data_IF_789014429664
#
_entry.id   IF_789014429664
#
_cell.length_a   1.000
_cell.length_b   1.000
_cell.length_c   1.000
_cell.angle_alpha   90.00
_cell.angle_beta   90.00
_cell.angle_gamma   90.00
#
_symmetry.space_group_name_H-M   'P 1'
#
loop_
_entity.id
_entity.type
_entity.pdbx_description
1 polymer ?
#
# COMPACT_ATOMS: atom_id res chain seq x y z
N UNK A 1 3.67 -6.07 19.17
CA UNK A 1 4.16 -4.89 20.01
C UNK A 1 4.26 -3.44 19.03
N UNK A 2 4.81 -3.76 17.98
CA UNK A 2 5.09 -2.28 17.27
C UNK A 2 3.78 -1.74 17.01
N UNK A 3 2.68 -2.72 16.17
CA UNK A 3 1.38 -2.28 15.44
C UNK A 3 0.82 -1.51 16.81
N UNK A 4 0.66 -2.39 17.65
CA UNK A 4 -0.72 -1.93 18.67
C UNK A 4 -0.08 -1.56 19.97
N UNK A 5 0.70 -0.91 20.65
CA UNK A 5 1.26 -0.30 21.38
C UNK A 5 2.11 0.55 20.83
N UNK A 6 3.27 0.54 19.76
CA UNK A 6 4.30 1.43 19.71
C UNK A 6 3.30 2.49 19.22
N UNK A 7 3.19 2.15 17.58
CA UNK A 7 2.17 3.13 17.19
C UNK A 7 1.18 4.05 18.03
N UNK A 8 -0.38 3.42 18.30
CA UNK A 8 -1.05 4.20 19.14
C UNK A 8 -0.35 5.15 20.54
N UNK A 9 1.00 4.60 21.14
CA UNK A 9 1.91 5.34 21.66
C UNK A 9 2.49 6.68 21.29
N UNK A 10 2.40 6.73 19.96
CA UNK A 10 3.38 7.40 19.10
C UNK A 10 2.11 8.28 18.78
N UNK A 11 1.13 7.86 18.43
CA UNK A 11 -0.04 8.77 18.29
C UNK A 11 -0.39 9.85 19.49
N UNK A 12 -0.68 9.62 20.49
CA UNK A 12 -0.70 10.21 21.99
C UNK A 12 -0.06 10.96 21.97
N UNK A 13 1.13 10.57 22.44
CA UNK A 13 2.99 11.67 22.48
C UNK A 13 2.59 12.93 21.36
N UNK A 14 2.62 12.49 19.71
CA UNK A 14 2.50 13.74 18.79
C UNK A 14 1.38 14.26 19.37
N UNK A 15 0.01 13.72 19.27
CA UNK A 15 -1.01 14.41 19.06
C UNK A 15 -1.23 15.68 20.49
N UNK A 16 -0.74 15.35 21.95
CA UNK A 16 -0.34 15.96 22.69
C UNK A 16 1.03 17.06 22.41
N UNK A 17 2.14 16.91 21.76
CA UNK A 17 3.06 17.53 21.47
C UNK A 17 2.10 18.58 20.91
N UNK A 18 2.02 18.29 19.86
CA UNK A 18 1.29 19.63 18.84
C UNK A 18 0.01 19.99 18.94
N UNK A 19 -0.83 19.91 20.41
CA UNK A 19 -1.75 20.47 20.64
C UNK A 19 -2.94 19.96 19.71
N UNK A 20 -3.18 18.72 19.10
CA UNK A 20 -3.85 18.55 18.42
C UNK A 20 -5.45 18.68 17.91
N UNK A 21 -5.61 19.52 17.33
CA UNK A 21 -7.70 20.20 17.17
C UNK A 21 -8.42 19.32 17.89
N UNK A 22 -9.12 19.53 18.14
CA UNK A 22 -10.29 18.33 18.61
C UNK A 22 -10.98 17.35 17.27
N UNK A 23 -10.82 19.26 16.20
CA UNK A 23 -11.79 18.51 15.25
C UNK A 23 -11.24 17.49 14.26
N UNK A 24 -10.02 17.07 15.14
CA UNK A 24 -9.00 15.51 13.68
C UNK A 24 -8.71 14.84 14.55
N UNK A 25 -8.46 15.15 16.07
CA UNK A 25 -7.93 14.53 16.98
C UNK A 25 -8.53 12.80 17.14
N UNK A 26 -9.84 12.32 16.76
CA UNK A 26 -10.53 11.34 16.89
C UNK A 26 -10.20 10.63 15.40
N UNK A 27 -9.89 10.97 14.34
CA UNK A 27 -9.88 10.46 13.10
C UNK A 27 -8.37 9.72 13.14
N UNK A 28 -7.26 11.03 13.87
CA UNK A 28 -5.94 10.61 13.81
C UNK A 28 -5.44 9.55 14.87
N UNK A 29 -6.36 9.70 16.34
CA UNK A 29 -6.00 8.77 17.13
C UNK A 29 -6.69 7.10 16.97
N UNK A 30 -7.39 7.12 15.58
CA UNK A 30 -7.90 5.94 14.72
C UNK A 30 -7.25 5.03 14.09
N UNK A 31 -6.43 6.60 13.48
CA UNK A 31 -5.35 6.13 12.16
C UNK A 31 -4.43 5.84 13.13
N UNK A 32 -3.91 5.86 14.20
CA UNK A 32 -2.79 5.29 14.70
C UNK A 32 -2.98 3.48 15.28
N UNK A 33 -4.18 3.23 15.53
CA UNK A 33 -4.85 2.52 15.95
C UNK A 33 -4.84 1.09 14.75
N UNK A 34 -5.37 1.37 13.48
CA UNK A 34 -5.54 0.27 12.93
C UNK A 34 -4.17 -0.38 12.17
N UNK A 35 -4.45 -1.12 11.48
CA UNK A 35 -3.30 -2.70 11.40
C UNK A 35 -2.61 -2.10 10.03
N UNK A 36 -1.25 -3.07 9.75
CA UNK A 36 -0.64 -2.40 9.25
C UNK A 36 -1.06 -2.39 7.48
N UNK A 37 -0.49 -1.47 6.95
CA UNK A 37 -0.40 -1.75 5.34
C UNK A 37 -0.56 -2.36 4.58
N UNK A 38 -0.91 -3.32 3.64
CA UNK A 38 -0.69 -3.88 2.89
C UNK A 38 0.51 -3.57 1.66
N UNK A 39 0.82 -2.39 1.73
CA UNK A 39 1.52 -1.34 0.28
C UNK A 39 3.18 -1.58 1.37
N UNK A 40 3.29 -1.95 2.66
CA UNK A 40 4.16 -2.31 3.55
C UNK A 40 5.30 -3.49 3.12
N UNK A 41 4.65 -4.65 2.35
CA UNK A 41 5.30 -5.82 1.65
C UNK A 41 5.72 -5.35 0.30
N UNK A 42 5.33 -4.43 -0.26
CA UNK A 42 5.86 -3.96 -1.16
C UNK A 42 7.04 -3.10 -1.39
N UNK A 43 7.20 -2.73 -0.27
CA UNK A 43 8.01 -1.43 0.19
C UNK A 43 8.78 -2.23 0.86
N UNK A 44 8.97 -3.47 1.88
CA UNK A 44 10.14 -3.74 2.44
C UNK A 44 10.75 -4.89 1.11
N UNK A 45 10.25 -5.83 0.33
CA UNK A 45 10.47 -5.99 -1.08
C UNK A 45 11.54 -4.55 -1.65
N UNK A 46 11.25 -3.89 -2.00
CA UNK A 46 12.00 -2.87 -2.43
C UNK A 46 12.84 -2.13 -1.65
N UNK A 47 12.86 -2.52 -0.32
CA UNK A 47 14.15 -2.21 0.28
C UNK A 47 14.85 -3.28 1.25
N UNK A 48 15.28 -4.03 0.60
CA UNK A 48 15.68 -5.24 1.03
C UNK A 48 15.56 -6.00 2.10
N UNK A 49 14.29 -5.69 2.79
CA UNK A 49 13.67 -6.47 3.94
C UNK A 49 13.21 -7.91 4.03
N UNK A 50 12.79 -8.24 5.11
CA UNK A 50 11.95 -9.63 4.89
C UNK A 50 10.71 -9.63 4.69
N UNK A 51 10.48 -9.89 3.13
CA UNK A 51 9.16 -9.81 2.95
C UNK A 51 7.68 -10.69 3.30
N UNK A 52 8.36 -12.14 3.63
CA UNK A 52 7.82 -13.14 4.28
C UNK A 52 7.10 -12.56 5.71
N UNK A 53 7.72 -12.14 6.48
CA UNK A 53 7.76 -11.18 7.95
C UNK A 53 7.10 -10.32 7.52
N UNK A 54 7.55 -9.36 6.55
CA UNK A 54 6.06 -8.30 6.20
C UNK A 54 4.62 -8.67 5.84
N UNK A 55 4.32 -9.89 5.58
CA UNK A 55 3.23 -10.37 4.47
C UNK A 55 2.76 -10.78 6.41
N UNK A 56 3.03 -11.60 6.75
CA UNK A 56 2.60 -12.45 8.35
C UNK A 56 2.12 -11.58 9.29
N UNK A 57 3.56 -10.15 9.52
CA UNK A 57 2.89 -8.74 10.40
C UNK A 57 1.67 -8.37 9.98
N UNK A 58 1.84 -7.90 8.19
CA UNK A 58 0.29 -7.59 7.91
C UNK A 58 -0.81 -8.07 7.96
N UNK A 59 -0.96 -9.75 8.02
CA UNK A 59 -1.75 -10.61 7.94
C UNK A 59 -2.57 -11.01 9.75
N UNK A 60 -1.95 -10.77 10.20
CA UNK A 60 -1.83 -10.99 11.57
C UNK A 60 -2.37 -9.90 12.36
N UNK A 61 -2.00 -8.95 12.22
CA UNK A 61 -2.49 -7.38 12.49
C UNK A 61 -3.34 -7.20 11.77
N UNK A 62 -4.15 -7.76 11.37
CA UNK A 62 -5.11 -7.35 10.04
C UNK A 62 -6.51 -8.52 10.67
N UNK A 63 -6.35 -9.44 11.00
CA UNK A 63 -6.97 -10.71 11.84
C UNK A 63 -7.12 -9.75 13.35
N UNK A 64 -6.28 -9.78 13.75
CA UNK A 64 -6.18 -8.76 15.09
C UNK A 64 -7.17 -7.73 15.21
N UNK A 65 -7.36 -6.48 14.10
CA UNK A 65 -7.91 -5.76 14.02
C UNK A 65 -8.98 -5.78 14.27
N UNK A 66 -9.99 -6.75 14.15
CA UNK A 66 -11.32 -6.80 14.39
C UNK A 66 -11.27 -7.04 15.80
N UNK A 67 -10.41 -7.00 16.47
CA UNK A 67 -10.75 -7.16 18.21
C UNK A 67 -10.08 -5.90 18.71
N UNK A 68 -8.29 -5.34 17.99
CA UNK A 68 -8.10 -4.75 19.01
C UNK A 68 -8.24 -3.14 18.45
N UNK A 69 -8.51 -2.97 17.58
CA UNK A 69 -8.75 -1.72 16.67
C UNK A 69 -9.81 -0.87 17.43
N UNK A 70 -11.34 -1.46 17.90
CA UNK A 70 -12.44 -1.56 18.37
C UNK A 70 -11.93 -0.79 19.90
N UNK A 71 -11.65 -1.88 20.82
CA UNK A 71 -10.99 -1.74 22.15
C UNK A 71 -9.88 -0.64 22.17
N UNK A 72 -8.92 -0.06 21.27
CA UNK A 72 -7.89 0.85 21.48
C UNK A 72 -8.83 2.15 21.55
N UNK A 73 -9.56 2.61 19.69
CA UNK A 73 -10.56 3.70 20.37
C UNK A 73 -11.13 3.98 20.54
N UNK A 74 -11.65 2.73 21.89
CA UNK A 74 -13.07 3.31 22.55
C UNK A 74 -12.19 3.44 23.80
N UNK A 75 -10.58 2.91 24.30
CA UNK A 75 -9.95 3.61 25.32
C UNK A 75 -9.36 4.78 25.17
N UNK A 76 -9.05 5.44 23.23
CA UNK A 76 -8.28 7.07 23.70
C UNK A 76 -9.17 7.40 23.12
N UNK A 77 -10.12 7.27 22.79
CA UNK A 77 -11.34 8.50 22.05
C UNK A 77 -12.42 8.37 22.95
N UNK A 78 -13.05 7.17 23.21
CA UNK A 78 -14.17 7.33 23.73
C UNK A 78 -14.63 7.95 24.90
N UNK A 79 -13.87 8.84 25.34
CA UNK A 79 -14.03 9.64 26.42
C UNK A 79 -14.94 11.25 25.39
N UNK A 80 -14.31 11.25 24.05
CA UNK A 80 -14.58 12.37 23.06
C UNK A 80 -15.59 11.92 22.33
N UNK A 81 -15.78 11.23 21.69
CA UNK A 81 -16.62 10.57 21.09
C UNK A 81 -17.58 9.06 21.32
N UNK A 82 -18.76 9.16 20.87
CA UNK A 82 -19.45 7.86 21.30
C UNK A 82 -19.29 6.21 19.97
N UNK A 83 -18.22 5.55 20.96
CA UNK A 83 -17.73 4.66 19.99
C UNK A 83 -18.60 3.58 20.78
N UNK A 84 -18.82 3.19 19.25
CA UNK A 84 -19.52 1.77 18.68
C UNK A 84 -18.57 0.34 18.64
N UNK A 85 -17.67 -0.02 19.55
CA UNK A 85 -17.02 -0.80 19.77
C UNK A 85 -17.56 -2.03 18.98
N UNK A 86 -18.67 -2.44 19.04
CA UNK A 86 -19.68 -3.73 18.32
C UNK A 86 -19.43 -3.52 16.60
N UNK A 87 -20.31 -2.13 16.38
CA UNK A 87 -20.60 -2.19 14.79
C UNK A 87 -19.39 -1.76 14.45
N UNK A 88 -17.95 -1.29 14.84
CA UNK A 88 -16.59 -0.77 14.33
C UNK A 88 -16.22 -2.70 14.00
N UNK A 89 -15.87 -3.19 15.00
CA UNK A 89 -15.67 -5.08 14.61
C UNK A 89 -16.48 -5.48 13.28
N UNK A 90 -17.65 -5.44 13.55
CA UNK A 90 -18.14 -5.71 12.51
C UNK A 90 -18.01 -4.99 11.21
N UNK A 91 -18.02 -3.96 11.43
CA UNK A 91 -17.35 -3.16 9.61
C UNK A 91 -16.12 -3.80 9.54
N UNK A 92 -14.90 -4.17 9.96
CA UNK A 92 -13.68 -4.34 10.01
C UNK A 92 -14.17 -6.07 9.11
N UNK A 93 -14.77 -6.70 9.99
CA UNK A 93 -14.97 -7.87 9.68
C UNK A 93 -15.81 -8.15 8.13
N UNK A 94 -16.30 -7.08 7.66
CA UNK A 94 -17.00 -7.47 6.61
C UNK A 94 -15.94 -6.74 5.26
N UNK A 95 -15.50 -5.83 6.16
CA UNK A 95 -15.29 -4.57 4.64
C UNK A 95 -13.60 -5.15 4.41
N UNK A 96 -12.30 -5.86 5.49
CA UNK A 96 -11.67 -5.99 5.08
C UNK A 96 -11.55 -7.66 5.34
N UNK A 97 -12.34 -8.40 7.00
CA UNK A 97 -11.52 -9.67 6.28
C UNK A 97 -12.57 -10.31 5.33
N UNK A 98 -13.81 -10.23 5.06
CA UNK A 98 -14.05 -10.94 4.16
C UNK A 98 -13.58 -11.05 2.84
N UNK A 99 -13.43 -9.56 2.35
CA UNK A 99 -13.08 -9.41 1.04
C UNK A 99 -11.44 -10.32 0.69
N UNK A 100 -10.45 -10.26 1.93
CA UNK A 100 -9.44 -10.84 2.06
C UNK A 100 -9.01 -12.42 1.93
N UNK A 101 -10.34 -12.82 2.91
CA UNK A 101 -9.88 -14.42 2.79
C UNK A 101 -11.21 -14.78 1.39
N UNK A 102 -12.11 -14.03 0.91
CA UNK A 102 -12.46 -14.18 -0.48
C UNK A 102 -11.40 -14.32 -1.64
N UNK A 103 -11.23 -13.23 -1.62
CA UNK A 103 -9.63 -12.96 -2.56
C UNK A 103 -8.24 -14.46 -2.57
N UNK A 104 -8.33 -14.59 -1.52
CA UNK A 104 -7.39 -15.58 -0.73
C UNK A 104 -7.69 -17.16 -1.46
N UNK A 105 -9.26 -17.37 -1.02
CA UNK A 105 -9.91 -18.92 -1.54
C UNK A 105 -9.91 -18.57 -3.31
N UNK A 106 -10.45 -17.58 -3.80
CA UNK A 106 -10.01 -17.47 -5.24
C UNK A 106 -9.08 -17.69 -5.88
N UNK A 107 -7.78 -17.28 -5.02
CA UNK A 107 -6.66 -17.52 -5.48
C UNK A 107 -5.85 -18.72 -5.41
N UNK A 108 -6.59 -19.73 -4.63
CA UNK A 108 -6.08 -21.15 -4.17
C UNK A 108 -7.18 -21.40 -5.37
N UNK A 109 -8.49 -22.19 -5.27
CA UNK A 109 -9.85 -22.68 -6.14
C UNK A 109 -9.68 -22.58 -7.57
N UNK A 110 -9.58 -20.81 -7.51
CA UNK A 110 -9.96 -20.16 -9.10
C UNK A 110 -8.72 -19.38 -10.19
N UNK A 111 -7.68 -20.02 -9.87
CA UNK A 111 -6.32 -19.77 -10.28
C UNK A 111 -6.62 -19.08 -12.11
N UNK A 112 -7.58 -19.67 -12.83
CA UNK A 112 -7.66 -19.30 -14.18
C UNK A 112 -8.50 -17.83 -14.03
N UNK A 113 -9.38 -17.89 -13.24
CA UNK A 113 -10.02 -16.82 -13.27
C UNK A 113 -9.16 -15.37 -12.37
N UNK A 114 -8.36 -15.52 -11.92
CA UNK A 114 -7.19 -14.93 -11.23
C UNK A 114 -6.25 -13.92 -12.15
N UNK A 115 -6.10 -15.09 -12.92
CA UNK A 115 -4.91 -14.79 -14.11
C UNK A 115 -5.62 -13.82 -14.55
N UNK A 116 -6.27 -13.91 -15.66
CA UNK A 116 -6.89 -12.79 -16.08
C UNK A 116 -7.72 -11.70 -15.59
N UNK A 117 -7.82 -11.87 -14.35
CA UNK A 117 -8.06 -10.28 -13.67
C UNK A 117 -6.78 -9.34 -13.06
N UNK A 118 -5.67 -10.27 -12.62
CA UNK A 118 -4.83 -9.81 -11.88
C UNK A 118 -3.99 -8.39 -12.53
N UNK A 119 -3.70 -8.83 -13.75
CA UNK A 119 -3.09 -7.57 -14.66
C UNK A 119 -3.96 -6.36 -14.75
N UNK A 120 -5.12 -6.38 -13.91
CA UNK A 120 -6.09 -5.02 -14.35
C UNK A 120 -5.96 -4.32 -13.03
N UNK A 121 -5.79 -5.16 -11.87
CA UNK A 121 -6.19 -5.07 -10.06
C UNK A 121 -5.90 -3.77 -9.96
N UNK A 122 -4.45 -4.01 -10.33
CA UNK A 122 -3.26 -2.37 -9.82
C UNK A 122 -4.19 -1.47 -9.97
N UNK A 123 -4.63 -1.34 -11.30
CA UNK A 123 -4.85 -0.47 -11.83
C UNK A 123 -6.66 -0.29 -11.36
N UNK A 124 -7.24 -0.70 -10.77
CA UNK A 124 -8.65 -0.66 -9.57
C UNK A 124 -7.94 -0.47 -8.71
N UNK A 125 -7.62 -0.84 -8.05
CA UNK A 125 -6.71 -0.51 -6.59
C UNK A 125 -6.53 1.35 -6.36
N UNK A 126 -5.92 1.48 -7.38
CA UNK A 126 -4.86 2.65 -7.68
C UNK A 126 -6.55 3.61 -7.48
N UNK A 127 -7.36 3.53 -8.40
CA UNK A 127 -8.86 4.60 -9.05
C UNK A 127 -9.61 4.46 -7.78
N UNK A 128 -9.97 2.95 -6.94
CA UNK A 128 -10.51 2.75 -5.75
C UNK A 128 -10.16 4.02 -4.37
N UNK A 129 -8.84 3.57 -4.62
CA UNK A 129 -7.79 4.35 -3.54
C UNK A 129 -7.64 5.68 -3.62
N UNK A 130 -7.17 6.55 -4.77
CA UNK A 130 -8.25 7.96 -5.10
C UNK A 130 -9.14 8.36 -4.79
N UNK A 131 -10.13 7.55 -5.35
CA UNK A 131 -11.24 8.14 -4.74
C UNK A 131 -11.63 8.33 -3.38
N UNK A 132 -11.58 7.23 -2.53
CA UNK A 132 -11.40 7.19 -1.16
C UNK A 132 -11.02 8.06 -0.16
N UNK A 133 -9.13 8.98 -1.15
CA UNK A 133 -8.94 9.59 -0.16
C UNK A 133 -9.50 11.35 -0.61
N UNK A 134 -9.68 11.14 -1.45
CA UNK A 134 -10.20 12.11 -2.50
C UNK A 134 -11.47 12.93 -1.88
N UNK A 135 -12.50 11.99 -1.85
CA UNK A 135 -13.49 12.86 -1.37
C UNK A 135 -13.52 13.23 0.40
N UNK A 136 -13.04 12.81 1.52
CA UNK A 136 -12.73 13.70 2.81
C UNK A 136 -11.85 14.67 2.43
N UNK A 137 -11.14 14.70 1.59
CA UNK A 137 -10.29 16.08 1.45
C UNK A 137 -10.75 16.91 0.23
N UNK A 138 -11.51 16.85 -0.56
CA UNK A 138 -12.61 17.60 -1.60
C UNK A 138 -13.49 18.01 -0.34
N UNK A 139 -13.99 17.61 -0.01
CA UNK A 139 -15.47 18.12 1.28
C UNK A 139 -15.00 18.67 1.82
N UNK A 140 -13.43 19.04 2.45
CA UNK A 140 -13.18 19.30 4.01
C UNK A 140 -11.95 20.50 3.18
N UNK A 141 -11.96 20.74 1.88
CA UNK A 141 -11.14 21.50 1.38
C UNK A 141 -10.56 22.89 1.94
N UNK A 142 -11.75 22.96 2.71
CA UNK A 142 -11.64 24.94 3.31
C UNK A 142 -10.64 25.06 4.57
N UNK A 143 -11.20 23.95 5.44
CA UNK A 143 -10.63 23.50 6.35
C UNK A 143 -9.43 23.36 6.50
N UNK A 144 -8.55 22.42 5.07
CA UNK A 144 -7.37 22.08 4.93
C UNK A 144 -6.31 23.70 4.40
N UNK A 145 -7.42 24.24 3.58
CA UNK A 145 -6.72 25.65 3.20
C UNK A 145 -6.11 26.30 4.18
N UNK A 146 -6.85 26.19 5.25
CA UNK A 146 -6.87 27.53 6.71
C UNK A 146 -5.71 26.82 7.40
N UNK A 147 -5.34 27.77 8.13
CA UNK A 147 -4.28 27.70 9.06
C UNK A 147 -4.31 26.44 9.80
N UNK A 148 -5.44 25.75 10.21
CA UNK A 148 -5.29 24.55 10.89
C UNK A 148 -5.30 23.37 10.49
N UNK A 149 -5.32 23.26 8.78
CA UNK A 149 -4.65 22.20 8.13
C UNK A 149 -3.42 22.10 8.14
N UNK A 150 -2.19 23.37 8.16
CA UNK A 150 -1.27 23.28 8.52
C UNK A 150 -0.75 22.43 10.09
N UNK A 151 -1.94 22.75 10.74
CA UNK A 151 -1.67 22.08 12.22
C UNK A 151 -2.04 21.06 12.67
N UNK A 152 -2.88 20.05 11.06
CA UNK A 152 -2.71 18.97 11.08
C UNK A 152 -1.97 17.92 10.53
N UNK A 153 -1.29 18.63 9.39
CA UNK A 153 -0.17 17.85 8.51
C UNK A 153 1.19 17.68 9.13
N UNK A 154 1.36 18.60 10.07
CA UNK A 154 2.85 18.34 10.44
C UNK A 154 2.85 17.32 11.60
N UNK A 155 1.94 16.69 12.66
CA UNK A 155 1.74 15.95 13.35
C UNK A 155 1.45 14.63 12.56
N UNK A 156 0.70 14.71 11.59
CA UNK A 156 0.65 13.38 10.68
C UNK A 156 2.28 13.28 10.05
N UNK A 157 2.73 13.69 9.39
CA UNK A 157 4.19 14.11 9.21
C UNK A 157 5.04 13.20 10.25
N UNK A 158 5.03 14.04 11.03
CA UNK A 158 6.14 13.66 11.93
C UNK A 158 5.68 12.02 12.51
N UNK A 159 4.23 11.99 12.61
CA UNK A 159 4.29 10.47 13.05
C UNK A 159 4.68 9.11 12.47
N UNK A 160 4.25 9.09 11.11
CA UNK A 160 4.84 8.27 10.41
C UNK A 160 6.50 8.42 10.07
N UNK A 161 7.00 9.19 10.09
CA UNK A 161 8.58 9.83 10.14
C UNK A 161 9.09 8.95 11.78
N UNK A 162 8.55 9.37 12.82
CA UNK A 162 8.81 8.34 14.03
C UNK A 162 8.54 7.41 14.21
N UNK A 163 7.54 7.08 13.49
CA UNK A 163 6.93 5.16 13.27
C UNK A 163 7.73 4.42 12.06
N UNK A 164 8.80 5.38 11.39
CA UNK A 164 9.64 4.28 10.83
C UNK A 164 11.06 4.25 11.67
N UNK A 165 11.38 5.54 12.38
CA UNK A 165 12.65 5.65 12.74
C UNK A 165 12.57 5.05 14.24
N UNK A 166 11.53 4.71 15.38
CA UNK A 166 11.54 3.97 16.19
C UNK A 166 10.78 2.83 16.11
N UNK A 167 10.43 2.13 14.99
CA UNK A 167 10.09 0.65 14.30
C UNK A 167 11.32 0.29 13.83
N UNK A 168 12.24 1.14 13.17
CA UNK A 168 13.68 0.70 13.13
C UNK A 168 14.49 0.26 14.38
N UNK A 169 14.86 1.52 15.27
CA UNK A 169 15.62 1.52 16.38
C UNK A 169 15.19 0.58 17.36
N UNK A 170 13.49 -0.02 17.97
CA UNK A 170 13.44 -0.81 18.41
C UNK A 170 13.86 -2.04 18.72
N UNK A 171 13.72 -2.53 17.35
CA UNK A 171 14.52 -3.59 16.75
C UNK A 171 15.81 -3.89 16.83
N UNK A 172 17.07 -3.07 17.13
CA UNK A 172 17.97 -2.94 17.20
C UNK A 172 18.10 -2.96 18.46
N UNK A 173 17.36 -2.60 20.05
CA UNK A 173 17.56 -2.35 21.07
C UNK A 173 18.30 -4.15 21.33
N UNK A 174 19.34 -3.99 22.58
CA UNK A 174 19.98 -5.29 22.81
C UNK A 174 19.25 -6.66 23.50
N UNK A 175 17.44 -6.37 24.02
CA UNK A 175 17.06 -7.19 24.44
C UNK A 175 16.15 -7.88 23.21
N UNK A 176 16.28 -6.80 21.97
CA UNK A 176 15.11 -6.92 21.09
C UNK A 176 15.93 -7.57 19.51
N UNK A 177 16.88 -7.63 19.43
CA UNK A 177 18.34 -7.30 18.36
C UNK A 177 17.64 -8.31 17.24
N UNK A 178 17.80 -7.76 16.17
CA UNK A 178 17.17 -8.11 14.94
C UNK A 178 18.43 -8.13 14.02
N UNK A 179 18.10 -9.19 13.49
CA UNK A 179 18.57 -8.98 11.64
C UNK A 179 18.53 -7.76 10.88
N UNK A 180 19.56 -7.26 9.81
CA UNK A 180 19.37 -5.65 8.99
C UNK A 180 17.53 -5.84 8.01
N UNK A 181 17.40 -7.26 7.57
CA UNK A 181 16.61 -7.14 7.03
C UNK A 181 15.11 -7.52 8.10
N UNK A 182 14.89 -7.64 8.66
CA UNK A 182 14.14 -7.68 10.09
C UNK A 182 13.79 -6.32 10.20
N UNK A 183 14.62 -5.69 10.41
CA UNK A 183 14.97 -4.33 10.97
C UNK A 183 13.86 -3.50 10.19
N UNK A 184 15.05 -3.29 8.55
CA UNK A 184 13.59 -2.94 7.99
C UNK A 184 12.67 -3.20 7.63
N UNK A 185 12.03 -4.41 7.74
CA UNK A 185 10.52 -4.81 7.47
C UNK A 185 9.87 -4.31 8.83
N UNK A 186 10.72 -4.28 9.61
CA UNK A 186 9.77 -3.97 11.22
C UNK A 186 9.25 -2.33 11.30
N UNK A 187 10.34 -1.61 10.41
CA UNK A 187 10.44 -0.18 10.17
C UNK A 187 9.51 0.42 9.49
N UNK A 188 9.14 -0.26 8.42
CA UNK A 188 8.41 -0.33 7.46
C UNK A 188 6.91 -0.59 7.82
N UNK A 189 6.95 -1.90 8.41
CA UNK A 189 5.10 -2.08 8.96
C UNK A 189 4.92 -1.32 9.93
N UNK A 190 5.99 -0.74 10.74
CA UNK A 190 5.24 0.14 11.60
C UNK A 190 4.80 1.77 11.25
N UNK A 191 5.74 1.98 10.46
CA UNK A 191 5.29 3.30 9.68
C UNK A 191 4.29 3.29 8.49
N UNK A 192 3.80 2.71 8.01
CA UNK A 192 2.74 2.21 7.15
C UNK A 192 1.46 1.46 7.13
N UNK A 193 0.80 1.82 7.44
CA UNK A 193 -0.57 1.54 7.91
C UNK A 193 -2.31 1.50 7.09
N UNK A 194 -3.08 0.65 7.34
CA UNK A 194 -4.32 0.64 6.46
C UNK A 194 -4.93 1.59 6.61
N UNK A 195 -4.17 2.98 6.36
CA UNK A 195 -5.21 4.32 6.36
C UNK A 195 -6.13 4.28 5.22
N UNK A 196 -6.54 3.89 4.62
CA UNK A 196 -7.77 3.50 3.95
C UNK A 196 -9.06 2.72 5.03
N UNK A 197 -8.52 1.99 5.43
CA UNK A 197 -9.49 1.15 6.67
C UNK A 197 -9.57 2.32 7.62
N UNK A 198 -8.65 3.30 8.10
CA UNK A 198 -8.98 4.03 9.06
C UNK A 198 -9.68 5.51 8.75
N UNK A 199 -9.98 5.35 7.44
CA UNK A 199 -10.83 6.59 7.09
C UNK A 199 -12.45 5.95 6.62
N UNK A 200 -12.29 4.65 6.09
CA UNK A 200 -13.40 4.37 6.20
C UNK A 200 -14.40 4.24 7.93
N UNK A 201 -13.57 3.94 8.91
CA UNK A 201 -14.19 3.87 9.87
C UNK A 201 -14.15 4.95 10.51
N UNK A 202 -14.05 6.37 10.76
CA UNK A 202 -13.67 7.22 10.76
C UNK A 202 -14.96 7.87 9.83
N UNK A 203 -15.00 7.80 8.96
CA UNK A 203 -16.52 7.86 7.62
C UNK A 203 -17.45 7.50 8.35
N UNK A 204 -17.74 6.42 8.98
CA UNK A 204 -18.88 5.35 9.14
C UNK A 204 -19.35 5.32 11.05
N UNK A 205 -18.57 5.98 11.71
CA UNK A 205 -18.33 6.02 13.55
C UNK A 205 -18.20 7.47 13.55
N UNK A 206 -17.53 8.73 13.51
CA UNK A 206 -16.90 9.30 13.44
C UNK A 206 -17.10 10.87 12.96
N UNK A 207 -17.87 10.64 11.94
CA UNK A 207 -18.29 11.64 11.08
C UNK A 207 -17.00 12.02 9.59
N UNK A 208 -17.40 12.86 8.59
CA UNK A 208 -16.70 13.05 7.30
C UNK A 208 -15.28 13.57 7.56
N UNK A 209 -15.39 14.32 8.28
CA UNK A 209 -14.62 15.80 8.79
C UNK A 209 -13.17 14.47 9.47
N UNK A 210 -13.49 13.48 10.53
CA UNK A 210 -12.61 12.58 10.91
C UNK A 210 -11.81 11.89 9.88
N UNK A 211 -12.20 11.60 8.65
CA UNK A 211 -11.34 10.90 7.71
C UNK A 211 -10.47 11.59 7.40
N UNK A 212 -10.11 12.75 7.09
CA UNK A 212 -9.18 13.89 6.50
C UNK A 212 -7.63 13.51 6.93
N UNK A 213 -7.23 13.36 8.48
CA UNK A 213 -6.35 12.69 9.16
C UNK A 213 -5.98 11.23 8.31
N UNK A 214 -6.59 10.50 8.07
CA UNK A 214 -6.61 9.04 7.57
C UNK A 214 -6.13 9.23 5.80
N UNK A 215 -6.81 9.99 4.86
CA UNK A 215 -6.24 10.38 3.70
C UNK A 215 -5.20 11.28 3.61
N UNK A 216 -4.64 12.02 4.49
CA UNK A 216 -3.64 12.74 4.63
C UNK A 216 -2.76 11.71 4.90
N UNK A 217 -2.85 10.78 5.85
CA UNK A 217 -1.73 9.40 6.63
C UNK A 217 -1.80 8.60 4.93
N UNK A 218 -2.38 8.35 4.30
CA UNK A 218 -2.07 7.33 2.87
C UNK A 218 -0.98 7.88 2.09
N UNK A 219 -1.41 9.69 1.93
CA UNK A 219 -0.32 10.30 0.96
C UNK A 219 1.52 10.41 1.51
N UNK A 220 1.03 10.25 3.10
CA UNK A 220 2.45 11.00 3.39
C UNK A 220 3.30 9.08 3.67
N UNK A 221 2.71 8.30 4.53
CA UNK A 221 3.29 7.13 4.74
C UNK A 221 3.45 6.75 3.33
N UNK A 222 2.74 6.22 2.30
CA UNK A 222 3.56 5.97 0.96
C UNK A 222 5.41 7.02 0.39
N UNK A 223 4.62 8.40 0.25
CA UNK A 223 5.89 9.04 0.07
C UNK A 223 7.04 8.64 0.97
N UNK A 224 7.00 8.80 2.28
CA UNK A 224 8.52 8.42 3.43
C UNK A 224 8.51 6.95 2.75
N UNK A 225 7.66 5.85 2.95
CA UNK A 225 7.74 4.35 3.29
C UNK A 225 8.55 4.01 1.64
N UNK A 226 7.80 4.21 0.80
CA UNK A 226 8.29 4.07 -0.51
C UNK A 226 10.25 5.48 -0.74
N UNK A 227 10.06 6.29 -0.53
CA UNK A 227 11.52 7.22 -0.36
C UNK A 227 12.56 5.97 0.48
N UNK A 228 12.04 5.85 1.61
CA UNK A 228 12.88 5.03 2.40
C UNK A 228 13.18 3.40 1.72
N UNK A 229 12.20 2.59 1.15
CA UNK A 229 13.18 1.75 0.47
C UNK A 229 13.71 1.97 -0.35
N UNK A 230 13.34 2.41 -1.12
CA UNK A 230 14.13 2.89 -2.34
C UNK A 230 15.55 3.44 -2.02
N UNK A 231 15.93 4.10 -1.14
CA UNK A 231 17.11 3.96 -0.56
C UNK A 231 17.59 2.95 -0.08
N UNK A 232 16.99 2.20 0.98
CA UNK A 232 17.77 0.76 1.25
C UNK A 232 17.72 0.01 0.19
N UNK A 233 17.21 0.12 -1.35
CA UNK A 233 16.82 -0.48 -2.62
C UNK A 233 18.49 -0.25 -3.21
N UNK A 234 18.65 0.88 -2.83
CA UNK A 234 19.75 1.64 -3.99
C UNK A 234 20.84 0.80 -4.16
N UNK A 235 21.40 -0.34 -3.18
CA UNK A 235 22.71 -1.08 -3.30
C UNK A 235 22.65 -2.14 -4.14
N UNK A 236 21.80 -2.42 -4.92
CA UNK A 236 21.62 -3.06 -6.47
C UNK A 236 21.14 -2.63 -7.76
N UNK A 237 21.51 -3.31 -8.64
CA UNK A 237 21.54 -3.14 -10.20
C UNK A 237 20.07 -3.42 -10.25
N UNK A 238 18.96 -3.08 -10.64
CA UNK A 238 17.64 -3.59 -11.10
C UNK A 238 17.60 -4.71 -11.82
N UNK A 239 17.42 -5.74 -10.98
CA UNK A 239 16.76 -6.86 -11.15
C UNK A 239 15.49 -6.91 -11.06
N UNK A 240 14.53 -6.35 -12.27
CA UNK A 240 12.76 -6.58 -12.44
C UNK A 240 12.53 -7.77 -11.92
N UNK A 241 11.95 -7.69 -10.43
CA UNK A 241 11.37 -9.06 -10.35
C UNK A 241 9.93 -8.64 -9.53
N UNK A 242 9.14 -7.88 -10.31
CA UNK A 242 7.58 -7.50 -9.45
C UNK A 242 7.09 -9.17 -8.81
N UNK A 243 6.16 -9.14 -8.00
CA UNK A 243 5.81 -10.59 -7.55
C UNK A 243 4.55 -10.75 -8.75
N UNK A 244 4.38 -10.88 -9.54
CA UNK A 244 3.78 -11.37 -10.60
C UNK A 244 3.61 -12.62 -11.93
N UNK A 245 5.28 -12.87 -12.32
CA UNK A 245 5.94 -13.87 -12.79
C UNK A 245 5.63 -15.57 -11.93
N UNK A 246 5.23 -16.22 -12.21
CA UNK A 246 5.18 -17.66 -12.07
C UNK A 246 6.61 -18.06 -12.24
N UNK A 247 7.26 -18.44 -10.83
CA UNK A 247 8.10 -19.17 -10.51
C UNK A 247 8.25 -20.49 -11.36
N UNK A 248 8.44 -20.52 -12.68
CA UNK A 248 8.45 -21.89 -13.23
C UNK A 248 9.68 -22.60 -11.82
N UNK A 249 9.24 -23.83 -11.48
CA UNK A 249 10.72 -24.57 -10.73
C UNK A 249 11.41 -25.05 -11.76
N UNK A 250 12.96 -25.34 -11.11
CA UNK A 250 13.82 -25.55 -12.00
C UNK A 250 13.28 -26.94 -12.54
N UNK A 251 12.86 -27.04 -13.80
CA UNK A 251 12.43 -28.19 -14.81
C UNK A 251 13.44 -28.81 -14.80
N UNK A 252 14.14 -29.81 -14.53
CA UNK A 252 15.27 -30.97 -15.07
C UNK A 252 16.49 -30.08 -15.28
N UNK A 253 16.80 -30.39 -13.92
CA UNK A 253 18.70 -30.86 -15.06
C UNK A 253 18.53 -31.63 -16.11
N UNK A 254 19.48 -30.96 -16.71
CA UNK A 254 19.69 -31.90 -18.26
C UNK A 254 20.35 -33.67 -18.11
N UNK A 255 18.63 -34.09 -18.24
CA UNK A 255 19.61 -35.63 -18.49
C UNK A 255 19.93 -35.67 -19.76
N UNK A 256 20.31 -34.47 -20.52
CA UNK A 256 21.24 -34.59 -21.63
C UNK A 256 22.80 -34.43 -21.02
N UNK A 257 23.04 -34.12 -19.75
CA UNK A 257 24.54 -34.25 -19.32
C UNK A 257 24.83 -35.00 -18.74
N UNK A 258 24.19 -36.49 -18.08
CA UNK A 258 24.44 -37.38 -17.66
C UNK A 258 24.78 -38.77 -18.63
N UNK A 259 23.92 -38.13 -19.92
CA UNK A 259 24.04 -39.17 -20.92
C UNK A 259 25.34 -39.08 -21.89
N UNK A 260 25.74 -37.76 -22.21
CA UNK A 260 26.91 -37.22 -22.68
C UNK A 260 28.11 -37.90 -22.37
N UNK A 261 28.03 -38.07 -20.81
CA UNK A 261 28.97 -38.25 -20.55
C UNK A 261 29.45 -40.28 -20.77
N UNK A 262 28.69 -40.82 -21.20
CA UNK A 262 28.70 -42.56 -21.33
C UNK A 262 28.82 -42.64 -22.87
N UNK A 263 28.89 -41.97 -23.67
CA UNK A 263 28.49 -42.06 -24.90
C UNK A 263 29.79 -41.62 -25.97
N UNK A 264 30.94 -40.42 -25.69
CA UNK A 264 32.00 -39.87 -26.11
C UNK A 264 33.03 -40.83 -25.91
N UNK A 265 33.26 -42.40 -25.68
CA UNK A 265 34.06 -42.74 -26.29
C UNK A 265 34.45 -43.95 -26.99
N UNK A 266 33.56 -43.90 -28.06
CA UNK A 266 33.38 -44.35 -29.66
C UNK A 266 32.99 -43.58 -31.00
N UNK A 267 34.35 -43.27 -31.82
CA UNK A 267 34.23 -43.47 -33.30
C UNK A 267 33.69 -42.92 -33.71
N UNK A 268 34.15 -41.39 -34.83
CA UNK A 268 34.35 -41.32 -36.05
C UNK A 268 33.22 -40.79 -36.98
N UNK A 269 33.57 -39.68 -37.59
CA UNK A 269 32.84 -39.35 -38.86
C UNK A 269 31.14 -39.14 -38.97
N UNK A 270 31.31 -37.81 -39.12
CA UNK A 270 30.21 -37.51 -40.73
C UNK A 270 30.29 -35.62 -40.34
N UNK A 271 30.30 -34.99 -41.69
CA UNK A 271 29.65 -33.72 -42.21
C UNK A 271 28.19 -33.37 -42.16
N UNK A 272 28.02 -32.56 -41.98
CA UNK A 272 26.48 -31.46 -42.83
C UNK A 272 25.55 -30.96 -41.80
N UNK A 273 25.33 -29.80 -41.83
CA UNK A 273 24.80 -28.95 -42.75
C UNK A 273 24.60 -27.63 -42.63
N UNK A 274 24.87 -26.71 -43.18
CA UNK A 274 23.84 -25.09 -42.77
C UNK A 274 22.70 -24.82 -43.25
N UNK A 275 21.28 -24.76 -42.39
CA UNK A 275 20.51 -24.12 -42.86
C UNK A 275 19.61 -22.87 -41.62
N UNK A 276 19.20 -21.97 -41.32
CA UNK A 276 18.78 -20.89 -41.03
C UNK A 276 18.94 -19.83 -40.08
N UNK A 277 20.21 -19.48 -40.18
CA UNK A 277 20.22 -17.92 -39.81
C UNK A 277 19.36 -16.91 -40.31
N UNK A 278 18.20 -17.05 -41.21
CA UNK A 278 17.66 -15.82 -41.88
C UNK A 278 16.11 -15.99 -40.89
N UNK A 279 16.09 -16.62 -39.94
CA UNK A 279 14.72 -16.90 -39.40
C UNK A 279 14.98 -16.17 -37.89
N UNK A 280 16.28 -15.64 -37.48
CA UNK A 280 16.45 -14.79 -35.67
C UNK A 280 16.04 -13.22 -36.06
N UNK A 281 15.69 -13.14 -37.36
CA UNK A 281 16.61 -11.29 -37.93
C UNK A 281 15.33 -11.14 -38.29
N UNK A 282 14.25 -11.42 -38.41
CA UNK A 282 12.50 -10.98 -38.01
C UNK A 282 12.04 -10.65 -36.90
N UNK A 283 12.44 -11.49 -35.98
CA UNK A 283 12.17 -11.57 -34.67
C UNK A 283 12.65 -10.14 -34.04
N UNK A 284 13.74 -10.39 -34.21
CA UNK A 284 14.81 -8.71 -33.17
C UNK A 284 14.09 -7.17 -33.85
N UNK A 285 13.89 -7.66 -35.18
CA UNK A 285 13.09 -6.18 -35.59
C UNK A 285 11.46 -5.54 -35.33
N UNK A 286 10.71 -6.57 -34.93
CA UNK A 286 9.41 -6.79 -34.33
C UNK A 286 9.80 -6.00 -32.43
N UNK A 287 10.87 -7.08 -32.36
CA UNK A 287 10.81 -6.53 -30.89
C UNK A 287 11.62 -5.44 -30.51
N UNK A 288 12.24 -4.54 -31.42
CA UNK A 288 12.56 -3.30 -31.23
C UNK A 288 11.73 -1.97 -31.44
N UNK A 289 10.61 -2.55 -32.02
CA UNK A 289 9.72 -1.58 -32.26
C UNK A 289 8.18 -1.24 -31.36
N UNK A 290 8.77 -2.33 -30.60
CA UNK A 290 7.65 -2.06 -29.21
C UNK A 290 8.17 -1.64 -28.27
N UNK A 291 9.09 -0.77 -27.68
CA UNK A 291 9.44 -0.05 -26.95
C UNK A 291 8.62 0.93 -26.89
N UNK A 292 7.03 0.77 -26.15
CA UNK A 292 6.67 1.98 -25.32
C UNK A 292 7.21 2.18 -24.15
N UNK A 293 7.36 3.39 -23.82
CA UNK A 293 7.69 4.50 -23.14
C UNK A 293 6.80 3.85 -21.66
N UNK A 294 7.07 3.30 -21.05
CA UNK A 294 6.75 3.04 -19.47
C UNK A 294 7.95 3.25 -18.55
N UNK A 295 8.89 4.22 -18.31
CA UNK A 295 9.22 4.84 -17.27
C UNK A 295 8.23 6.00 -17.32
N UNK A 296 7.55 5.96 -15.97
CA UNK A 296 6.82 6.79 -15.22
C UNK A 296 7.98 7.06 -13.85
N UNK A 297 8.63 8.14 -13.74
CA UNK A 297 9.62 8.49 -12.66
C UNK A 297 8.68 8.68 -11.48
N UNK A 298 8.83 8.37 -10.57
CA UNK A 298 8.33 9.40 -9.30
C UNK A 298 7.44 10.85 -9.37
N UNK A 299 7.73 11.38 -10.00
CA UNK A 299 7.19 12.71 -10.69
C UNK A 299 5.71 12.50 -11.51
N UNK A 300 5.71 11.74 -11.87
CA UNK A 300 4.68 11.44 -12.95
C UNK A 300 3.48 10.73 -12.21
N UNK A 301 3.98 10.21 -10.26
CA UNK A 301 2.62 10.16 -9.95
C UNK A 301 2.46 11.00 -9.10
N UNK A 302 3.15 12.02 -8.61
CA UNK A 302 3.11 13.55 -7.90
C UNK A 302 1.97 13.75 -9.07
N UNK A 303 2.34 14.03 -10.72
CA UNK A 303 1.27 14.74 -11.49
C UNK A 303 0.46 13.99 -12.13
N UNK A 304 0.10 12.49 -11.77
CA UNK A 304 -1.32 11.75 -11.37
C UNK A 304 -1.89 12.53 -10.33
N UNK A 305 -1.81 12.63 -9.12
CA UNK A 305 -2.27 13.09 -8.12
C UNK A 305 -2.62 14.19 -7.82
N UNK A 306 -2.07 15.06 -8.35
CA UNK A 306 -2.27 16.80 -8.81
C UNK A 306 -3.05 16.91 -9.94
N UNK A 307 -2.82 16.26 -10.97
CA UNK A 307 -3.72 15.91 -11.64
C UNK A 307 -5.14 15.69 -11.58
N UNK A 308 -5.38 14.40 -11.22
CA UNK A 308 -6.73 14.09 -10.66
C UNK A 308 -7.17 14.95 -9.34
N UNK A 309 -6.50 15.51 -8.17
CA UNK A 309 -7.28 16.72 -7.66
C UNK A 309 -7.73 17.52 -8.48
N UNK A 310 -7.09 18.10 -9.87
CA UNK A 310 -7.66 19.44 -10.85
C UNK A 310 -8.81 18.47 -11.26
N UNK A 311 -8.89 17.23 -12.04
CA UNK A 311 -9.65 16.51 -12.36
C UNK A 311 -11.22 16.36 -11.77
N UNK A 312 -10.93 15.81 -10.74
CA UNK A 312 -11.66 15.18 -9.54
C UNK A 312 -12.61 17.08 -9.18
N UNK A 313 -11.79 18.10 -9.01
CA UNK A 313 -12.06 19.57 -8.62
C UNK A 313 -13.24 19.73 -9.76
N UNK A 314 -13.10 19.88 -10.94
CA UNK A 314 -13.63 20.27 -11.95
C UNK A 314 -15.25 19.56 -12.57
N UNK A 315 -14.52 18.05 -12.50
CA UNK A 315 -16.20 17.28 -11.70
C UNK A 315 -16.68 17.16 -11.19
N UNK A 316 -16.29 18.14 -9.87
CA UNK A 316 -17.43 18.11 -8.55
C UNK A 316 -17.94 20.14 -8.85
N UNK A 317 -17.09 20.71 -9.37
CA UNK A 317 -17.59 21.86 -9.60
C UNK A 317 -19.03 21.72 -11.00
N UNK A 318 -18.47 20.80 -12.02
CA UNK A 318 -19.70 20.68 -12.95
C UNK A 318 -20.79 20.00 -12.79
N UNK A 319 -20.80 19.03 -11.10
CA UNK A 319 -21.70 18.30 -11.09
C UNK A 319 -22.57 19.22 -9.94
N UNK A 320 -22.03 20.14 -9.40
CA UNK A 320 -22.53 21.24 -8.10
C UNK A 320 -23.25 22.23 -9.24
N UNK A 321 -22.51 22.37 -10.25
CA UNK A 321 -23.19 23.91 -11.32
C UNK A 321 -24.77 23.04 -12.34
N UNK A 322 -24.48 21.63 -12.12
CA UNK A 322 -25.73 20.97 -12.58
C UNK A 322 -26.87 20.91 -11.83
N UNK A 323 -26.11 20.72 -10.37
CA UNK A 323 -27.23 21.12 -9.45
C UNK A 323 -28.05 22.06 -9.01
N UNK A 324 -27.21 23.45 -9.09
CA UNK A 324 -27.71 24.53 -8.77
C UNK A 324 -28.29 25.07 -10.15
N UNK A 325 -28.72 24.66 -11.41
CA UNK A 325 -29.08 24.79 -12.62
C UNK A 325 -30.63 24.19 -12.70
N UNK A 326 -30.85 23.02 -12.14
CA UNK A 326 -31.77 21.99 -11.54
C UNK A 326 -32.47 22.82 -9.97
N UNK A 327 -31.77 23.86 -9.37
CA UNK A 327 -32.58 23.86 -8.21
C UNK A 327 -33.23 25.29 -8.52
N UNK A 328 -32.74 26.04 -9.83
CA UNK A 328 -33.23 27.40 -10.50
C UNK A 328 -34.52 27.17 -11.22
N UNK A 329 -34.71 25.71 -11.92
CA UNK A 329 -35.73 25.80 -13.37
C UNK A 329 -36.80 25.22 -12.19
N UNK A 330 -37.02 24.77 -10.80
CA UNK A 330 -38.36 24.34 -10.22
C UNK A 330 -38.70 26.14 -9.63
N UNK A 331 -39.01 26.63 -10.14
CA UNK A 331 -39.95 27.65 -9.32
C UNK A 331 -40.25 28.86 -10.09
N UNK A 332 -40.97 28.89 -11.54
CA UNK A 332 -41.90 29.69 -12.38
C UNK A 332 -42.67 28.79 -12.62
#
# INVERSE_FOLDING_TARGET
MAQYMLKPLLGVLIARVFRMPSAFFAGFMLTCCVSGAQLSSYASFLGKGDVALSILLTTYSTISSVIVTPILTGLLIGSVVPVNGIAMAKSILQVVLLPVTLGLLLNTYAKPVVNVIQPVMPFVAMVCTSLCIGSPLAINRTMLLSSQGFMLLLPIVTFHIAAFVVGYWVSKLPQLRQEEPVCRTISVCTGMQSSTLAGLLATQFLGISQAVPAACSVVVMAIFGLTLASYWGSDVEAVSQVPGTVHKPPQTESLRDVIKLNVCKTRRRCTFGARNEKKFDYINRVVKRFRFRSTMEPVGFINILVGATKSSATTCEKIQSHLDDHANTRWY
#
